data_IF_563233953771
#
_entry.id   IF_563233953771
#
_cell.length_a   1.000
_cell.length_b   1.000
_cell.length_c   1.000
_cell.angle_alpha   90.00
_cell.angle_beta   90.00
_cell.angle_gamma   90.00
#
_symmetry.space_group_name_H-M   'P 1'
#
loop_
_entity.id
_entity.type
_entity.pdbx_description
1 polymer ?
#
# COMPACT_ATOMS: atom_id res chain seq x y z
N UNK A 1 9.61 7.33 16.17
CA UNK A 1 8.98 7.24 15.25
C UNK A 1 9.37 8.56 14.65
N UNK A 2 8.69 7.85 13.51
CA UNK A 2 9.34 8.92 12.44
C UNK A 2 7.65 8.79 11.47
N UNK A 3 7.04 10.04 11.40
CA UNK A 3 5.73 10.69 10.26
C UNK A 3 5.67 11.48 9.21
N UNK A 4 5.46 11.13 8.70
CA UNK A 4 5.26 11.72 7.53
C UNK A 4 3.72 12.19 7.06
N UNK A 5 3.49 12.78 7.02
CA UNK A 5 2.32 14.08 7.12
C UNK A 5 1.59 14.91 5.82
N UNK A 6 1.45 14.53 4.30
CA UNK A 6 1.75 15.57 3.62
C UNK A 6 -0.05 16.36 4.08
N UNK A 7 -0.16 17.36 3.09
CA UNK A 7 -1.45 18.63 3.89
C UNK A 7 -1.36 18.93 2.19
N UNK A 8 -2.68 19.30 1.87
CA UNK A 8 -2.65 19.83 0.60
C UNK A 8 -4.40 20.39 0.49
N UNK A 9 -4.36 21.69 0.13
CA UNK A 9 -5.49 22.46 -0.08
C UNK A 9 -6.76 22.38 -0.95
N UNK A 10 -7.86 22.19 -1.03
CA UNK A 10 -8.90 21.83 -1.70
C UNK A 10 -8.57 20.54 -1.76
N UNK A 11 -7.88 19.68 -1.36
CA UNK A 11 -8.32 18.28 -1.36
C UNK A 11 -9.52 17.86 -0.13
N UNK A 12 -10.55 17.23 -1.26
CA UNK A 12 -11.58 16.26 -0.28
C UNK A 12 -10.85 14.54 0.47
N UNK A 13 -11.83 14.10 0.82
CA UNK A 13 -11.36 12.42 0.97
C UNK A 13 -11.27 11.75 -0.19
N UNK A 14 -11.91 11.72 -0.95
CA UNK A 14 -11.80 11.02 -2.28
C UNK A 14 -10.21 11.49 -2.96
N UNK A 15 -9.94 12.99 -2.89
CA UNK A 15 -8.23 13.27 -3.50
C UNK A 15 -7.34 12.87 -2.44
N UNK A 16 -8.01 13.08 -1.54
CA UNK A 16 -6.84 11.91 0.35
C UNK A 16 -6.58 10.71 -0.06
N UNK A 17 -7.69 9.89 -0.49
CA UNK A 17 -7.82 8.44 -0.99
C UNK A 17 -6.73 8.22 -2.04
N UNK A 18 -7.21 8.76 -3.12
CA UNK A 18 -6.22 8.78 -4.44
C UNK A 18 -5.05 9.31 -3.95
N UNK A 19 -4.32 10.53 -3.22
CA UNK A 19 -3.00 10.62 -3.02
C UNK A 19 -2.31 9.52 -2.57
N UNK A 20 -3.08 9.06 -1.49
CA UNK A 20 -2.47 8.02 -0.33
C UNK A 20 -2.33 6.69 -0.84
N UNK A 21 -2.98 6.26 -2.31
CA UNK A 21 -2.65 5.39 -3.03
C UNK A 21 -1.56 5.28 -4.05
N UNK A 22 -1.30 6.62 -4.44
CA UNK A 22 -0.56 7.15 -5.82
C UNK A 22 1.25 6.84 -4.57
N UNK A 23 0.77 7.73 -3.52
CA UNK A 23 1.87 7.55 -2.86
C UNK A 23 2.57 6.00 -2.46
N UNK A 24 1.93 5.53 -1.83
CA UNK A 24 2.51 4.34 -1.25
C UNK A 24 3.09 3.51 -2.66
N UNK A 25 2.09 3.49 -3.67
CA UNK A 25 2.22 2.51 -5.13
C UNK A 25 3.95 3.53 -5.42
N UNK A 26 4.65 4.48 -5.63
CA UNK A 26 5.47 5.45 -6.54
C UNK A 26 6.42 4.75 -5.31
N UNK A 27 6.12 4.85 -3.64
CA UNK A 27 7.53 4.58 -2.80
C UNK A 27 7.88 3.19 -3.31
N UNK A 28 6.72 2.41 -3.36
CA UNK A 28 7.05 0.38 -3.97
C UNK A 28 7.59 0.25 -5.18
N UNK A 29 7.14 1.17 -6.23
CA UNK A 29 7.53 1.19 -7.18
C UNK A 29 9.38 1.81 -7.49
N UNK A 30 9.48 2.85 -6.79
CA UNK A 30 11.09 2.98 -6.65
C UNK A 30 11.74 2.04 -5.86
N UNK A 31 11.51 1.74 -5.26
CA UNK A 31 11.95 0.62 -3.91
C UNK A 31 12.25 -0.64 -4.82
N UNK A 32 11.15 -1.16 -6.10
CA UNK A 32 11.39 -2.33 -6.89
C UNK A 32 12.42 -2.03 -8.01
N UNK A 33 12.49 -0.79 -8.57
CA UNK A 33 13.57 0.04 -9.58
C UNK A 33 14.70 -0.10 -9.15
N UNK A 34 15.03 -0.05 -8.02
CA UNK A 34 16.32 1.53 -7.26
C UNK A 34 16.86 -0.18 -6.07
N UNK A 35 16.17 -0.40 -5.32
CA UNK A 35 16.97 -1.91 -4.53
C UNK A 35 16.66 -2.83 -4.74
N UNK A 36 16.56 -3.61 -5.97
CA UNK A 36 16.74 -5.30 -6.63
C UNK A 36 17.80 -5.88 -5.39
N UNK A 37 19.16 -5.44 -5.24
CA UNK A 37 20.00 -6.30 -4.59
C UNK A 37 19.46 -6.61 -2.87
N UNK A 38 18.79 -5.53 -2.63
CA UNK A 38 18.79 -5.40 -1.14
C UNK A 38 17.15 -6.34 -0.88
N UNK A 39 16.44 -6.15 -2.14
CA UNK A 39 15.14 -7.20 -1.94
C UNK A 39 15.49 -8.43 -2.30
N UNK A 40 16.33 -8.96 -2.86
CA UNK A 40 16.65 -10.47 -3.06
C UNK A 40 17.39 -11.07 -1.64
N UNK A 41 17.98 -9.82 -0.96
CA UNK A 41 18.61 -10.34 0.47
C UNK A 41 17.29 -10.76 1.20
N UNK A 42 16.60 -9.45 1.33
CA UNK A 42 15.41 -9.92 2.01
C UNK A 42 14.51 -10.82 1.83
N UNK A 43 14.20 -11.17 0.34
CA UNK A 43 13.36 -12.66 -0.34
C UNK A 43 14.02 -13.79 0.53
N UNK A 44 15.47 -13.85 0.49
CA UNK A 44 16.44 -14.91 1.03
C UNK A 44 16.19 -15.49 2.54
N UNK A 45 16.49 -14.13 3.12
CA UNK A 45 16.44 -14.09 4.47
C UNK A 45 15.29 -14.11 5.70
N UNK A 46 14.36 -13.30 5.16
CA UNK A 46 13.15 -12.81 5.89
C UNK A 46 12.17 -13.37 5.69
N UNK A 47 12.00 -13.41 4.44
CA UNK A 47 10.73 -13.48 3.85
C UNK A 47 10.51 -13.74 2.14
N UNK A 48 10.23 -14.70 1.99
CA UNK A 48 10.29 -15.30 0.43
C UNK A 48 8.92 -14.68 -0.40
N UNK A 49 8.31 -14.24 0.21
CA UNK A 49 7.04 -13.90 -0.29
C UNK A 49 6.68 -12.44 -0.65
N UNK A 50 8.19 -11.67 -0.14
CA UNK A 50 8.19 -10.31 -0.44
C UNK A 50 7.44 -9.60 -1.51
N UNK A 51 8.50 -10.27 -2.55
CA UNK A 51 8.61 -9.85 -3.80
C UNK A 51 7.11 -9.49 -4.54
N UNK A 52 6.42 -10.75 -4.01
CA UNK A 52 5.43 -11.33 -4.79
C UNK A 52 4.10 -10.20 -4.16
N UNK A 53 4.47 -9.86 -2.86
CA UNK A 53 3.12 -9.14 -1.96
C UNK A 53 3.96 -8.08 -2.43
N UNK A 54 4.56 -7.13 -2.55
CA UNK A 54 5.05 -5.91 -2.38
C UNK A 54 4.86 -5.25 -3.96
N UNK A 55 4.87 -6.32 -4.99
CA UNK A 55 4.58 -6.60 -6.55
C UNK A 55 3.16 -6.53 -6.35
N UNK A 56 2.16 -6.55 -6.13
CA UNK A 56 0.94 -6.90 -5.89
C UNK A 56 0.17 -5.63 -5.63
N UNK A 57 0.87 -4.85 -4.75
CA UNK A 57 0.47 -3.98 -3.67
C UNK A 57 0.97 -2.89 -4.98
N UNK A 58 1.89 -2.20 -5.64
CA UNK A 58 2.39 -2.00 -6.04
C UNK A 58 1.40 -1.80 -7.49
N UNK A 59 0.48 -2.47 -8.41
CA UNK A 59 0.16 -2.93 -9.06
C UNK A 59 -1.65 -3.26 -8.83
N UNK A 60 -2.26 -4.01 -8.09
CA UNK A 60 -3.57 -3.82 -7.47
C UNK A 60 -4.25 -2.44 -7.33
N UNK A 61 -5.54 -2.33 -7.59
CA UNK A 61 -6.17 -0.87 -7.20
C UNK A 61 -6.20 -1.09 -5.71
N UNK A 62 -6.76 -0.30 -4.49
CA UNK A 62 -7.17 -0.38 -3.49
C UNK A 62 -8.31 -0.43 -3.51
N UNK A 63 -9.16 -1.52 -2.96
CA UNK A 63 -10.23 -1.47 -2.60
C UNK A 63 -11.16 -0.28 -1.59
N UNK A 64 -11.98 0.64 -2.36
CA UNK A 64 -12.23 1.79 -0.96
C UNK A 64 -13.79 0.51 -0.77
N UNK A 65 -13.67 0.44 0.86
CA UNK A 65 -14.61 0.45 1.11
C UNK A 65 -15.22 1.37 2.48
N UNK A 66 -16.75 1.54 2.55
CA UNK A 66 -17.22 2.06 3.90
C UNK A 66 -17.12 1.45 4.92
N UNK A 67 -16.88 1.89 5.93
CA UNK A 67 -16.66 1.03 7.15
C UNK A 67 -18.18 0.55 7.94
N UNK A 68 -18.92 0.88 7.17
CA UNK A 68 -20.41 -0.23 7.19
C UNK A 68 -20.39 -0.99 7.00
N UNK A 69 -19.50 -1.23 5.57
CA UNK A 69 -19.14 -2.26 4.77
C UNK A 69 -18.17 -3.25 5.05
N UNK A 70 -17.39 -2.79 5.64
CA UNK A 70 -16.37 -3.65 6.44
C UNK A 70 -16.87 -4.28 7.53
N UNK A 71 -17.71 -3.94 8.26
CA UNK A 71 -18.36 -4.69 9.27
C UNK A 71 -19.45 -5.38 9.13
N UNK A 72 -19.89 -5.33 7.90
CA UNK A 72 -21.18 -6.52 7.37
C UNK A 72 -20.38 -7.76 6.87
N UNK A 73 -19.25 -7.61 5.90
CA UNK A 73 -18.17 -8.93 5.60
C UNK A 73 -17.91 -9.31 6.87
N UNK A 74 -17.13 -8.69 8.10
CA UNK A 74 -16.67 -9.51 8.94
C UNK A 74 -17.85 -10.18 9.67
N UNK A 75 -19.19 -9.71 10.24
CA UNK A 75 -20.46 -10.13 10.39
C UNK A 75 -20.59 -11.77 9.54
N UNK A 76 -20.32 -11.85 8.52
CA UNK A 76 -20.73 -12.59 7.76
C UNK A 76 -19.57 -13.59 7.47
N UNK A 77 -18.64 -13.10 8.06
CA UNK A 77 -17.11 -14.31 7.59
C UNK A 77 -17.10 -14.91 8.72
N UNK A 78 -18.24 -15.43 9.88
CA UNK A 78 -18.37 -16.49 11.02
C UNK A 78 -19.14 -17.59 10.97
#
# INVERSE_FOLDING_TARGET
FWMVEPEMAFCDLQGDMELAEVFIKTIIQAILNDCAADLDFFSRFIDSSILATISQVAHDPFEILTYSEAVKILKTSG
#
